data_IF_760872030797
#
_entry.id   IF_760872030797
#
_cell.length_a   1.000
_cell.length_b   1.000
_cell.length_c   1.000
_cell.angle_alpha   90.00
_cell.angle_beta   90.00
_cell.angle_gamma   90.00
#
_symmetry.space_group_name_H-M   'P 1'
#
loop_
_entity.id
_entity.type
_entity.pdbx_description
1 polymer ?
#
# COMPACT_ATOMS: atom_id res chain seq x y z
N UNK A 1 -0.92 54.13 17.76
CA UNK A 1 -1.75 53.52 17.91
C UNK A 1 -1.33 52.24 16.03
N UNK A 2 -0.55 52.17 15.73
CA UNK A 2 -0.21 51.41 14.88
C UNK A 2 0.38 49.86 15.09
N UNK A 3 0.80 49.42 16.15
CA UNK A 3 1.05 48.36 16.78
C UNK A 3 0.59 47.41 16.82
N UNK A 4 -1.10 47.35 17.25
CA UNK A 4 -1.95 46.78 17.56
C UNK A 4 -2.43 46.03 16.78
N UNK A 5 -2.71 46.68 15.29
CA UNK A 5 -3.34 46.42 14.21
C UNK A 5 -2.40 45.25 13.03
N UNK A 6 -1.17 45.51 13.60
CA UNK A 6 0.16 44.67 12.88
C UNK A 6 0.10 43.40 13.88
N UNK A 7 -0.13 43.13 15.19
CA UNK A 7 -0.38 41.74 15.97
C UNK A 7 -1.43 41.14 15.16
N UNK A 8 -2.47 41.67 15.13
CA UNK A 8 -3.73 41.10 15.03
C UNK A 8 -3.39 40.41 13.52
N UNK A 9 -3.23 41.08 12.61
CA UNK A 9 -2.60 41.22 11.01
C UNK A 9 -1.57 39.91 11.18
N UNK A 10 -1.08 39.79 11.70
CA UNK A 10 0.23 38.53 11.95
C UNK A 10 -0.57 37.27 12.36
N UNK A 11 -1.22 37.16 13.45
CA UNK A 11 -2.27 36.13 13.93
C UNK A 11 -3.49 35.48 13.00
N UNK A 12 -3.88 36.40 12.46
CA UNK A 12 -4.60 35.85 11.59
C UNK A 12 -4.41 35.25 10.30
N UNK A 13 -2.98 35.20 10.00
CA UNK A 13 -2.44 35.11 8.80
C UNK A 13 -1.98 34.04 8.95
N UNK A 14 -1.47 33.13 9.90
CA UNK A 14 -0.70 32.01 10.75
C UNK A 14 -1.96 30.80 10.50
N UNK A 15 -3.02 31.16 11.11
CA UNK A 15 -4.14 30.48 11.50
C UNK A 15 -5.16 29.97 10.14
N UNK A 16 -4.69 30.48 9.07
CA UNK A 16 -5.10 30.07 7.52
C UNK A 16 -3.79 29.33 7.43
N UNK A 17 -3.04 29.06 7.55
CA UNK A 17 -1.81 28.67 6.88
C UNK A 17 -1.73 26.91 7.28
N UNK A 18 -2.30 26.56 8.81
CA UNK A 18 -2.27 25.47 8.74
C UNK A 18 -3.88 25.00 9.11
N UNK A 19 -4.21 24.69 7.03
CA UNK A 19 -5.35 23.79 6.70
C UNK A 19 -5.33 22.02 6.89
N UNK A 20 -5.70 21.27 8.06
CA UNK A 20 -5.14 20.31 8.16
C UNK A 20 -5.07 19.48 6.54
N UNK A 21 -3.85 19.06 5.84
CA UNK A 21 -3.84 18.73 4.55
C UNK A 21 -4.52 17.24 4.99
N UNK A 22 -5.63 16.85 4.41
CA UNK A 22 -6.55 15.63 4.60
C UNK A 22 -5.73 14.79 3.89
N UNK A 23 -4.87 14.03 3.43
CA UNK A 23 -4.08 13.06 2.94
C UNK A 23 -5.04 11.74 2.80
N UNK A 24 -6.57 12.27 2.07
CA UNK A 24 -7.38 11.15 1.28
C UNK A 24 -7.54 10.80 0.42
N UNK A 25 -5.89 9.25 0.62
CA UNK A 25 -5.68 8.33 0.05
C UNK A 25 -6.85 8.07 -1.22
N UNK A 26 -6.50 8.77 -2.47
CA UNK A 26 -7.49 8.54 -3.79
C UNK A 26 -7.77 7.43 -3.64
N UNK A 27 -9.09 7.38 -3.96
CA UNK A 27 -9.87 6.30 -4.84
C UNK A 27 -9.10 4.87 -5.42
N UNK A 28 -8.33 5.22 -6.68
CA UNK A 28 -7.41 4.86 -7.05
C UNK A 28 -6.07 4.48 -6.14
N UNK A 29 -5.63 4.72 -5.01
CA UNK A 29 -4.85 3.87 -4.08
C UNK A 29 -5.28 2.74 -3.87
N UNK A 30 -6.77 2.94 -3.28
CA UNK A 30 -6.90 1.49 -2.44
C UNK A 30 -7.35 0.78 -3.74
N UNK A 31 -7.74 0.64 -5.02
CA UNK A 31 -7.78 -0.08 -6.30
C UNK A 31 -6.13 -0.88 -6.51
N UNK A 32 -5.10 0.22 -6.36
CA UNK A 32 -3.91 -0.80 -6.71
C UNK A 32 -3.43 -1.59 -5.42
N UNK A 33 -3.58 -0.74 -4.12
CA UNK A 33 -3.69 -1.68 -2.65
C UNK A 33 -4.28 -2.85 -3.08
N UNK A 34 -5.72 -2.96 -3.58
CA UNK A 34 -6.22 -4.22 -3.52
C UNK A 34 -5.92 -5.41 -4.98
N UNK A 35 -5.50 -4.65 -5.62
CA UNK A 35 -4.88 -5.38 -7.21
C UNK A 35 -2.98 -5.94 -6.82
N UNK A 36 -2.79 -5.42 -6.11
CA UNK A 36 -1.57 -6.18 -5.58
C UNK A 36 -1.69 -7.38 -4.62
N UNK A 37 -2.12 -6.87 -3.64
CA UNK A 37 -3.08 -8.07 -2.91
C UNK A 37 -3.55 -8.98 -3.32
N UNK A 38 -4.57 -8.68 -4.13
CA UNK A 38 -5.03 -9.82 -4.97
C UNK A 38 -3.76 -10.78 -5.77
N UNK A 39 -2.79 -10.21 -6.16
CA UNK A 39 -1.64 -10.52 -7.13
C UNK A 39 -0.93 -11.83 -6.04
N UNK A 40 -0.79 -11.16 -5.24
CA UNK A 40 0.06 -11.58 -4.24
C UNK A 40 -0.38 -12.91 -3.39
N UNK A 41 -1.75 -12.64 -3.38
CA UNK A 41 -2.59 -13.83 -2.90
C UNK A 41 -2.62 -14.68 -3.76
N UNK A 42 -2.74 -14.74 -4.99
CA UNK A 42 -2.74 -15.67 -6.13
C UNK A 42 -0.93 -16.55 -6.08
N UNK A 43 -0.13 -15.35 -6.35
CA UNK A 43 1.09 -15.97 -6.32
C UNK A 43 1.50 -17.34 -5.01
N UNK A 44 0.94 -16.77 -4.01
CA UNK A 44 1.16 -17.69 -2.54
C UNK A 44 0.07 -19.00 -2.95
N UNK A 45 -1.22 -18.76 -3.15
CA UNK A 45 -2.17 -20.37 -3.99
C UNK A 45 -0.97 -20.87 -4.69
N UNK A 46 -0.52 -20.15 -5.71
CA UNK A 46 0.26 -20.96 -6.88
C UNK A 46 1.18 -21.78 -6.41
N UNK A 47 2.09 -20.99 -5.70
CA UNK A 47 3.49 -21.95 -4.72
C UNK A 47 3.36 -22.82 -3.37
N UNK A 48 1.86 -22.55 -3.05
CA UNK A 48 1.81 -23.84 -1.72
C UNK A 48 0.05 -24.64 -2.04
N UNK A 49 -0.25 -23.63 -2.87
CA UNK A 49 -1.82 -24.47 -2.82
C UNK A 49 -1.94 -25.38 -4.01
N UNK A 50 -0.84 -25.12 -4.89
CA UNK A 50 -0.81 -25.94 -6.12
C UNK A 50 -0.30 -27.02 -6.00
N UNK A 51 -0.49 -28.55 -5.91
CA UNK A 51 0.47 -29.49 -5.93
C UNK A 51 0.57 -30.45 -7.20
N UNK A 52 1.84 -30.39 -7.68
CA UNK A 52 2.41 -31.04 -9.49
C UNK A 52 2.48 -32.57 -8.86
N UNK A 53 2.15 -33.35 -9.50
CA UNK A 53 2.71 -34.86 -9.85
C UNK A 53 3.94 -34.65 -10.36
N UNK A 54 5.16 -35.53 -9.70
CA UNK A 54 6.07 -35.68 -10.43
C UNK A 54 6.59 -36.96 -10.54
N UNK A 55 7.40 -37.63 -11.04
CA UNK A 55 7.49 -39.29 -10.79
C UNK A 55 7.70 -39.77 -9.39
N UNK A 56 8.32 -38.83 -8.99
CA UNK A 56 8.98 -38.62 -7.51
C UNK A 56 7.90 -39.00 -6.17
N UNK A 57 6.34 -38.27 -6.77
CA UNK A 57 5.48 -38.36 -5.79
C UNK A 57 4.74 -36.85 -5.89
N UNK A 58 3.39 -36.30 -5.70
CA UNK A 58 2.92 -34.95 -5.66
C UNK A 58 3.74 -34.12 -4.31
N UNK A 59 4.31 -33.35 -5.25
CA UNK A 59 4.85 -32.33 -4.31
C UNK A 59 4.75 -30.67 -4.77
N UNK A 60 4.49 -29.63 -3.90
CA UNK A 60 4.27 -28.34 -3.92
C UNK A 60 5.41 -27.71 -5.00
N UNK A 61 4.42 -26.43 -5.69
CA UNK A 61 5.42 -26.23 -6.84
C UNK A 61 6.95 -25.36 -6.32
N UNK A 62 6.97 -25.13 -5.05
CA UNK A 62 7.61 -24.56 -4.63
C UNK A 62 8.92 -25.51 -4.67
N UNK A 63 8.81 -26.44 -3.99
CA UNK A 63 9.72 -27.47 -3.56
C UNK A 63 10.28 -28.39 -5.02
N UNK A 64 9.27 -28.56 -6.05
CA UNK A 64 9.54 -28.71 -7.48
C UNK A 64 10.72 -27.63 -8.38
N UNK A 65 10.38 -26.31 -8.31
CA UNK A 65 11.53 -25.38 -8.17
C UNK A 65 12.93 -25.00 -8.06
N UNK A 66 12.66 -25.43 -6.10
CA UNK A 66 13.75 -25.62 -5.94
C UNK A 66 14.73 -27.11 -6.32
N UNK A 67 14.20 -28.24 -6.61
CA UNK A 67 14.82 -29.44 -7.10
C UNK A 67 15.52 -29.26 -8.73
N UNK A 68 14.91 -27.95 -9.36
CA UNK A 68 15.37 -27.91 -10.38
C UNK A 68 17.08 -27.13 -10.63
N UNK A 69 17.22 -26.60 -9.71
CA UNK A 69 18.19 -25.58 -9.69
C UNK A 69 19.11 -26.20 -9.02
#
# INVERSE_FOLDING_TARGET
>A
MSDLFRKEALENRSRSLYGEVVLRSALSTWVLTGLILLIALLALFILFGLQVETEAGSMSVIKWLLTLG
#
